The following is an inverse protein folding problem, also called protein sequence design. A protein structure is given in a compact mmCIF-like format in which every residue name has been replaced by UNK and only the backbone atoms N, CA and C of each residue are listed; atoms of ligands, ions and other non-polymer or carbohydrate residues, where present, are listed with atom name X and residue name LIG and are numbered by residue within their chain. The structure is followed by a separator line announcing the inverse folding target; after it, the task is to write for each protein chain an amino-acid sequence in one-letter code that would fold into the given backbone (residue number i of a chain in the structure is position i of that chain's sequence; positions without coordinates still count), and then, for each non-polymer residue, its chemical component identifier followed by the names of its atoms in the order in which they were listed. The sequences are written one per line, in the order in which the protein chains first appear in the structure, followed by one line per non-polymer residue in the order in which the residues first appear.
data_IF_178106245606
#
_entry.id   IF_178106245606
#
_cell.length_a   1.000
_cell.length_b   1.000
_cell.length_c   1.000
_cell.angle_alpha   90.00
_cell.angle_beta   90.00
_cell.angle_gamma   90.00
#
_symmetry.space_group_name_H-M   'P 1'
#
loop_
_entity.id
_entity.type
_entity.pdbx_description
1 polymer ?
#
# COMPACT_ATOMS: atom_id res chain seq x y z
N UNK A 1 -31.12 -3.51 2.66
CA UNK A 1 -29.22 -3.42 2.82
C UNK A 1 -28.47 -2.48 3.29
N UNK A 2 -27.60 -3.07 4.25
CA UNK A 2 -26.98 -2.08 4.97
C UNK A 2 -25.87 -0.92 3.64
N UNK A 3 -26.43 -0.14 3.62
CA UNK A 3 -25.21 0.82 2.72
C UNK A 3 -23.74 0.58 3.66
N UNK A 4 -23.04 -0.04 3.01
CA UNK A 4 -21.81 -0.42 3.89
C UNK A 4 -20.59 0.63 3.54
N UNK A 5 -20.33 1.47 4.33
CA UNK A 5 -19.83 2.68 4.06
C UNK A 5 -18.51 2.69 2.93
N UNK A 6 -18.34 2.91 1.80
CA UNK A 6 -17.48 3.07 0.95
C UNK A 6 -16.00 3.84 1.53
N UNK A 7 -14.90 3.34 1.26
CA UNK A 7 -13.45 4.66 1.74
C UNK A 7 -13.37 5.40 -0.01
N UNK A 8 -13.47 4.93 -1.16
CA UNK A 8 -12.48 4.93 -1.87
C UNK A 8 -13.69 4.52 -3.10
N UNK A 9 -14.12 5.04 -4.40
CA UNK A 9 -14.19 4.60 -5.44
C UNK A 9 -13.42 3.40 -6.05
N UNK A 10 -14.30 2.11 -6.60
CA UNK A 10 -13.92 0.76 -6.69
C UNK A 10 -12.87 1.00 -7.84
N UNK A 11 -11.64 0.73 -7.28
CA UNK A 11 -10.46 0.83 -8.55
C UNK A 11 -9.65 -0.79 -8.49
N UNK A 12 -9.95 -1.61 -9.93
CA UNK A 12 -8.94 -2.84 -9.68
C UNK A 12 -7.71 -3.01 -10.34
N UNK A 13 -7.08 -3.71 -10.28
CA UNK A 13 -6.07 -3.60 -10.85
C UNK A 13 -4.84 -2.73 -10.52
N UNK A 14 -4.56 -2.20 -9.38
CA UNK A 14 -3.93 -0.68 -8.93
C UNK A 14 -2.50 -1.67 -8.08
N UNK A 15 -1.93 -0.82 -7.83
CA UNK A 15 -0.62 -0.08 -6.67
C UNK A 15 -1.40 1.50 -6.45
N UNK A 16 -1.40 1.37 -4.85
CA UNK A 16 -2.44 2.63 -3.98
C UNK A 16 -1.65 2.87 -2.76
N UNK A 17 -1.51 3.86 -2.19
CA UNK A 17 -1.24 4.20 -0.96
C UNK A 17 -2.13 4.99 0.10
N UNK A 18 -1.36 4.12 1.25
CA UNK A 18 -2.05 5.08 2.65
C UNK A 18 -1.23 6.05 3.15
N UNK A 19 -1.52 7.35 3.10
CA UNK A 19 -0.28 8.35 3.98
C UNK A 19 -1.30 8.34 5.66
N UNK A 20 -0.05 7.75 6.30
CA UNK A 20 -0.42 7.34 7.86
C UNK A 20 -0.57 8.61 8.42
N UNK A 21 -1.11 8.68 9.48
CA UNK A 21 -0.89 9.93 10.38
C UNK A 21 0.88 10.22 10.99
N UNK A 22 1.27 9.52 11.24
CA UNK A 22 2.89 9.34 11.74
C UNK A 22 3.76 10.45 10.48
N UNK A 23 3.20 10.19 9.30
CA UNK A 23 3.79 10.99 8.76
C UNK A 23 4.71 9.74 7.33
N UNK A 24 4.63 8.17 7.83
CA UNK A 24 4.98 7.37 7.11
C UNK A 24 3.83 6.97 5.95
N UNK A 25 4.27 6.00 5.34
CA UNK A 25 3.16 5.25 4.18
C UNK A 25 2.91 4.23 4.16
N UNK A 26 1.90 3.56 3.69
CA UNK A 26 1.24 2.07 3.36
C UNK A 26 1.41 2.16 1.83
N UNK A 27 1.87 1.35 0.90
CA UNK A 27 1.80 1.29 -0.45
C UNK A 27 1.42 -0.36 -0.37
N UNK A 28 0.24 -0.99 -1.12
CA UNK A 28 0.05 -2.17 -0.99
C UNK A 28 -0.11 -2.15 -2.69
N UNK A 29 -0.33 -3.72 -3.33
CA UNK A 29 -1.40 -3.80 -4.59
C UNK A 29 -2.65 -4.71 -4.87
N UNK A 30 -3.58 -4.81 -5.10
CA UNK A 30 -4.58 -5.64 -4.90
C UNK A 30 -4.92 -5.65 -6.75
N UNK A 31 -5.30 -6.61 -7.21
CA UNK A 31 -6.27 -7.21 -8.59
C UNK A 31 -8.00 -7.32 -8.39
N UNK A 32 -8.53 -7.34 -6.78
CA UNK A 32 -9.86 -6.72 -6.34
C UNK A 32 -9.67 -5.17 -6.28
N UNK A 33 -11.00 -5.14 -6.26
CA UNK A 33 -12.07 -3.85 -5.90
C UNK A 33 -11.10 -3.39 -4.79
N UNK A 34 -10.50 -1.99 -4.67
CA UNK A 34 -9.38 -1.49 -3.86
C UNK A 34 -10.64 -0.85 -2.76
N UNK A 35 -11.74 -0.69 -2.53
CA UNK A 35 -12.30 -0.21 -1.30
C UNK A 35 -12.72 -1.62 -0.90
N UNK A 36 -13.11 -2.86 -1.67
CA UNK A 36 -12.97 -4.47 -0.53
C UNK A 36 -12.04 -4.19 0.06
N UNK A 37 -10.83 -4.22 -0.39
CA UNK A 37 -9.25 -4.55 -0.35
C UNK A 37 -9.20 -3.19 1.54
N UNK A 38 -9.51 -2.12 1.18
CA UNK A 38 -9.74 -0.97 2.06
C UNK A 38 -10.29 -1.08 3.67
N UNK A 39 -11.56 -1.97 2.82
CA UNK A 39 -12.79 -2.41 4.48
C UNK A 39 -11.83 -4.09 4.85
N UNK A 40 -11.09 -4.78 4.37
CA UNK A 40 -10.51 -5.93 5.37
C UNK A 40 -9.34 -5.04 6.01
N UNK A 41 -8.92 -4.60 6.11
CA UNK A 41 -7.93 -3.52 6.85
C UNK A 41 -8.22 -3.28 8.54
N UNK A 42 -9.60 -2.82 8.37
CA UNK A 42 -9.74 -2.27 10.23
C UNK A 42 -9.87 -3.43 10.91
N UNK A 43 -10.26 -4.40 10.44
CA UNK A 43 -10.30 -5.70 11.02
C UNK A 43 -9.15 -6.27 11.93
N UNK A 44 -7.88 -5.89 11.06
CA UNK A 44 -6.72 -6.11 11.37
C UNK A 44 -6.21 -5.11 12.64
N UNK A 45 -6.90 -4.15 12.66
CA UNK A 45 -6.16 -3.36 13.38
C UNK A 45 -7.17 -3.35 14.91
N UNK A 46 -8.18 -3.58 14.75
CA UNK A 46 -8.97 -4.27 16.45
C UNK A 46 -8.40 -5.45 16.87
N UNK A 47 -7.99 -6.26 16.09
CA UNK A 47 -7.89 -7.47 16.74
C UNK A 47 -5.89 -7.32 17.21
N UNK A 48 -6.03 -8.90 16.84
CA UNK A 48 -4.27 -9.59 17.11
C UNK A 48 -3.93 -8.76 15.94
N UNK A 49 -2.55 -8.38 15.83
CA UNK A 49 -2.26 -7.58 14.97
C UNK A 49 -1.21 -8.32 13.91
N UNK A 50 -1.67 -9.30 12.56
CA UNK A 50 -1.20 -9.85 11.49
C UNK A 50 -0.52 -9.89 10.66
N UNK A 51 -1.04 -8.03 10.29
CA UNK A 51 -0.77 -7.21 8.78
C UNK A 51 0.59 -6.46 9.76
N UNK A 52 1.36 -5.59 8.53
CA UNK A 52 2.59 -4.47 8.78
C UNK A 52 1.72 -3.13 8.79
N UNK A 53 0.96 -2.85 8.77
CA UNK A 53 0.08 -2.30 9.18
C UNK A 53 -0.69 -2.01 10.09
N UNK A 54 -1.24 -2.76 10.78
CA UNK A 54 -1.70 -3.04 12.30
C UNK A 54 -0.79 -3.24 13.07
N UNK A 55 0.88 -3.61 12.74
CA UNK A 55 1.65 -3.86 13.69
C UNK A 55 2.54 -2.64 13.82
N UNK A 56 2.44 -1.91 12.46
CA UNK A 56 2.97 -0.61 12.55
C UNK A 56 2.18 0.55 13.35
N UNK A 57 0.71 0.46 13.37
CA UNK A 57 -0.35 1.26 13.88
C UNK A 57 -0.45 0.80 15.54
N UNK A 58 0.05 0.23 15.52
CA UNK A 58 -0.11 -0.52 17.92
C UNK A 58 1.38 -0.23 18.20
N UNK A 59 2.41 -0.01 17.23
CA UNK A 59 3.76 -0.15 17.31
C UNK A 59 4.29 1.23 16.94
N UNK A 60 3.58 1.65 17.06
CA UNK A 60 4.23 3.44 16.31
C UNK A 60 4.27 4.33 17.36
N UNK A 61 5.77 4.69 17.34
CA UNK A 61 6.54 5.79 18.43
C UNK A 61 5.68 7.15 18.66
N UNK A 62 5.19 7.55 17.76
CA UNK A 62 3.90 8.85 17.49
C UNK A 62 3.19 8.79 18.14
N UNK A 63 2.74 8.10 18.66
CA UNK A 63 1.66 7.39 19.26
C UNK A 63 0.20 6.82 18.87
N UNK A 64 -1.02 6.62 18.73
CA UNK A 64 -2.51 5.87 18.19
C UNK A 64 -1.63 6.15 17.16
N UNK A 65 -0.98 5.76 15.61
CA UNK A 65 -1.20 5.65 14.07
C UNK A 65 -2.66 5.08 13.60
N UNK A 66 -3.21 6.17 12.60
CA UNK A 66 -4.40 5.97 12.42
C UNK A 66 -4.27 5.92 10.55
N UNK A 67 -4.39 4.60 9.96
CA UNK A 67 -4.79 4.85 8.28
C UNK A 67 -5.57 5.42 8.37
N UNK A 68 -5.85 7.03 7.61
CA UNK A 68 -7.41 7.21 6.99
C UNK A 68 -7.42 6.54 5.38
N UNK A 69 -8.53 5.79 5.34
CA UNK A 69 -8.63 4.98 4.23
C UNK A 69 -9.09 5.64 3.31
N UNK A 70 -9.96 6.76 3.29
CA UNK A 70 -10.92 7.32 2.60
C UNK A 70 -9.53 8.23 1.71
N UNK A 71 -8.38 8.72 2.40
CA UNK A 71 -7.34 9.39 1.44
C UNK A 71 -6.45 8.58 0.52
N UNK A 72 -6.57 7.25 0.57
CA UNK A 72 -6.06 6.20 -0.26
C UNK A 72 -6.15 6.88 -1.79
N UNK A 73 -4.63 7.04 -2.28
CA UNK A 73 -4.38 7.48 -3.28
C UNK A 73 -3.78 5.62 -4.37
N UNK A 74 -4.69 6.44 -5.52
CA UNK A 74 -4.36 4.87 -6.70
C UNK A 74 -2.73 6.01 -6.85
N UNK A 75 -1.79 4.53 -7.22
CA UNK A 75 -0.37 5.63 -7.97
C UNK A 75 -0.40 4.84 -9.54
N UNK A 76 -0.70 3.71 -9.71
CA UNK A 76 -0.56 2.97 -11.01
C UNK A 76 -1.60 2.10 -11.13
N UNK A 77 -1.55 1.63 -11.91
CA UNK A 77 -2.94 0.81 -12.74
C UNK A 77 -2.11 -0.29 -13.81
N UNK A 78 -2.24 -1.58 -13.53
CA UNK A 78 -1.60 -2.80 -14.26
C UNK A 78 -2.39 -3.86 -14.00
N UNK A 79 -2.78 -4.49 -15.52
CA UNK A 79 -3.91 -5.53 -15.41
C UNK A 79 -3.20 -7.08 -14.41
N UNK A 80 -1.85 -7.12 -15.01
CA UNK A 80 -0.91 -8.30 -14.53
C UNK A 80 -0.53 -8.52 -12.93
N UNK A 81 -0.45 -9.33 -12.12
CA UNK A 81 -0.52 -9.32 -10.94
C UNK A 81 1.43 -9.10 -10.84
N UNK A 82 2.32 -9.83 -11.55
CA UNK A 82 3.55 -9.55 -11.09
C UNK A 82 4.14 -7.84 -11.57
N UNK A 83 3.40 -7.63 -12.87
CA UNK A 83 3.64 -5.93 -12.74
C UNK A 83 3.49 -5.17 -11.52
N UNK A 84 2.10 -5.45 -11.08
CA UNK A 84 2.19 -4.66 -10.00
C UNK A 84 3.04 -5.41 -8.87
N UNK A 85 3.57 -6.16 -8.63
CA UNK A 85 4.30 -6.52 -7.80
C UNK A 85 5.42 -6.04 -7.88
N UNK A 86 6.25 -5.85 -9.01
CA UNK A 86 7.57 -5.23 -9.31
C UNK A 86 7.36 -3.76 -9.12
N UNK A 87 6.25 -3.14 -9.27
CA UNK A 87 6.00 -1.47 -9.31
C UNK A 87 5.44 -1.01 -7.41
N UNK A 88 4.65 -2.25 -7.41
CA UNK A 88 4.90 -2.25 -5.20
C UNK A 88 6.23 -2.00 -4.92
N UNK A 89 6.93 -3.33 -5.03
CA UNK A 89 8.29 -3.27 -4.63
C UNK A 89 9.00 -2.50 -4.62
N UNK A 90 9.04 -1.69 -6.61
CA UNK A 90 10.16 -0.70 -6.60
C UNK A 90 9.85 0.57 -5.81
N UNK A 91 8.58 1.19 -6.04
CA UNK A 91 8.00 1.99 -4.92
C UNK A 91 8.38 1.95 -3.70
N UNK A 92 8.27 0.89 -2.91
CA UNK A 92 8.73 0.73 -1.70
C UNK A 92 10.22 1.01 -1.44
N UNK A 93 10.87 -0.09 -2.08
CA UNK A 93 12.49 0.17 -2.39
C UNK A 93 13.21 1.22 -2.76
N UNK A 94 12.96 2.74 -3.33
CA UNK A 94 13.16 3.75 -3.87
C UNK A 94 13.22 4.33 -2.50
N UNK A 95 11.88 4.73 -1.41
CA UNK A 95 12.48 5.21 -0.16
C UNK A 95 12.53 4.06 1.36
N UNK A 96 13.60 3.72 1.46
CA UNK A 96 13.72 3.15 2.50
C UNK A 96 13.17 3.48 3.80
N UNK A 97 13.25 4.56 4.24
CA UNK A 97 12.59 5.02 5.45
C UNK A 97 10.95 5.19 5.82
N UNK A 98 10.13 6.00 4.38
CA UNK A 98 8.99 6.49 4.23
C UNK A 98 7.79 5.52 4.10
N UNK A 99 8.58 4.18 4.36
CA UNK A 99 7.26 3.26 4.13
C UNK A 99 7.23 2.52 5.06
N UNK A 100 5.98 1.97 5.42
CA UNK A 100 5.97 0.39 6.38
C UNK A 100 5.70 -0.92 6.21
N UNK A 101 5.66 -0.59 4.98
CA UNK A 101 5.49 -1.79 3.96
C UNK A 101 5.90 -3.02 3.65
N UNK A 102 5.89 -4.52 3.33
CA UNK A 102 6.92 -5.33 3.13
C UNK A 102 6.32 -5.63 1.26
N UNK A 103 7.69 -5.93 0.78
CA UNK A 103 7.42 -6.10 -0.34
C UNK A 103 6.64 -7.35 -0.82
N UNK A 104 5.60 -7.88 -2.15
CA UNK A 104 5.56 -8.96 -2.27
C UNK A 104 6.36 -9.32 -3.29
N UNK A 105 7.17 -9.50 -3.31
CA UNK A 105 8.42 -9.17 -3.99
C UNK A 105 9.97 -8.87 -4.09
N UNK A 106 11.26 -9.47 -3.55
CA UNK A 106 12.44 -8.88 -3.58
C UNK A 106 13.00 -8.41 -4.92
N UNK A 107 13.48 -7.01 -5.10
CA UNK A 107 14.07 -6.66 -6.64
C UNK A 107 15.53 -6.75 -5.94
N UNK A 108 16.27 -6.81 -7.27
CA UNK A 108 17.74 -7.42 -6.96
C UNK A 108 18.38 -5.36 -7.24
N UNK A 109 19.52 -4.81 -6.62
CA UNK A 109 19.91 -3.64 -6.96
C UNK A 109 20.27 -3.17 -8.60
N UNK A 110 20.20 -4.40 -9.62
CA UNK A 110 20.12 -3.88 -11.11
C UNK A 110 19.11 -4.05 -11.28
N UNK A 111 18.28 -4.95 -10.56
CA UNK A 111 16.38 -4.71 -11.28
C UNK A 111 15.95 -3.02 -10.92
N UNK A 112 16.44 -3.04 -9.64
CA UNK A 112 15.96 -1.58 -9.43
C UNK A 112 16.39 -0.34 -9.91
N UNK A 113 17.71 -0.21 -10.62
CA UNK A 113 18.59 0.44 -11.37
C UNK A 113 18.34 0.34 -12.85
N UNK A 114 17.81 -1.06 -13.14
CA UNK A 114 17.12 -0.55 -14.47
C UNK A 114 15.58 -0.04 -14.73
N UNK A 115 14.70 -0.04 -13.70
CA UNK A 115 13.59 0.47 -14.12
C UNK A 115 13.24 2.07 -13.16
N UNK A 116 14.56 2.39 -12.82
CA UNK A 116 14.99 4.13 -12.65
C UNK A 116 15.57 4.38 -14.03
N UNK A 117 15.97 3.95 -14.50
CA UNK A 117 16.42 4.16 -15.86
C UNK A 117 15.37 3.85 -17.07
N UNK A 118 14.25 3.26 -17.27
CA UNK A 118 13.86 2.47 -18.00
C UNK A 118 12.36 2.72 -17.89
N UNK A 119 12.00 2.69 -16.80
CA UNK A 119 10.53 3.05 -16.07
C UNK A 119 10.37 4.29 -16.17
N UNK A 120 9.14 4.80 -17.17
CA UNK A 120 8.14 5.66 -17.07
C UNK A 120 7.49 5.79 -16.12
N UNK A 121 7.95 5.97 -14.19
CA UNK A 121 7.39 5.74 -13.31
C UNK A 121 7.30 6.76 -12.58
N UNK A 122 6.38 7.32 -13.25
CA UNK A 122 5.81 9.11 -12.36
C UNK A 122 5.16 8.53 -11.49
N UNK A 123 5.58 9.39 -10.15
CA UNK A 123 5.18 9.55 -8.76
C UNK A 123 4.06 10.10 -8.29
#
# INVERSE_FOLDING_TARGET
MKNVKQFVPCARGVVYRILLSCGKAYIGQTGRCLDVRLREHPSSLTGRPFTHLALHCKGCKKGSCKPPFEQTTVMQRHNGSTQREIIEAFLIGRERNCFISYLSINLQEGEIVFLERHGRLSC
#
